data_IF_660045087631
#
_entry.id   IF_660045087631
#
_cell.length_a   1.000
_cell.length_b   1.000
_cell.length_c   1.000
_cell.angle_alpha   90.00
_cell.angle_beta   90.00
_cell.angle_gamma   90.00
#
_symmetry.space_group_name_H-M   'P 1'
#
loop_
_entity.id
_entity.type
_entity.pdbx_description
1 polymer ?
#
# COMPACT_ATOMS: atom_id res chain seq x y z
N UNK A 1 -10.74 -8.52 -3.56
CA UNK A 1 -9.73 -7.93 -4.54
C UNK A 1 -8.36 -8.39 -3.80
N UNK A 2 -7.13 -8.58 -4.51
CA UNK A 2 -6.12 -9.15 -4.16
C UNK A 2 -5.04 -7.71 -4.44
N UNK A 3 -3.92 -7.29 -3.32
CA UNK A 3 -2.72 -6.54 -4.04
C UNK A 3 -1.36 -7.12 -4.08
N UNK A 4 -0.44 -7.22 -5.02
CA UNK A 4 0.76 -7.46 -5.42
C UNK A 4 1.29 -6.59 -4.92
N UNK A 5 2.08 -6.21 -3.84
CA UNK A 5 3.54 -5.40 -3.65
C UNK A 5 5.13 -6.14 -4.41
N UNK A 6 5.23 -5.62 -5.02
CA UNK A 6 6.65 -5.80 -5.34
C UNK A 6 8.00 -4.61 -4.81
N UNK A 7 8.36 -5.39 -4.51
CA UNK A 7 9.29 -4.87 -2.89
C UNK A 7 10.76 -4.89 -3.52
N UNK A 8 12.10 -4.04 -3.48
CA UNK A 8 12.87 -3.87 -4.03
C UNK A 8 13.56 -4.71 -5.08
N UNK A 9 12.77 -3.72 -6.41
CA UNK A 9 12.67 -4.12 -7.75
C UNK A 9 12.65 -5.53 -7.96
N UNK A 10 12.00 -6.28 -7.34
CA UNK A 10 11.73 -7.78 -7.66
C UNK A 10 12.08 -8.73 -6.98
N UNK A 11 13.07 -8.55 -5.76
CA UNK A 11 13.57 -9.35 -5.15
C UNK A 11 12.52 -10.16 -3.73
N UNK A 12 11.48 -9.20 -3.34
CA UNK A 12 10.73 -10.15 -2.51
C UNK A 12 9.41 -9.49 -2.94
N UNK A 13 8.21 -10.30 -2.59
CA UNK A 13 7.16 -9.53 -3.48
C UNK A 13 5.60 -10.31 -2.29
N UNK A 14 5.07 -9.24 -1.94
CA UNK A 14 3.82 -9.87 -0.76
C UNK A 14 2.55 -9.21 -1.35
N UNK A 15 1.44 -10.63 -1.12
CA UNK A 15 0.53 -10.10 -1.24
C UNK A 15 -0.23 -10.00 -0.22
N UNK A 16 -1.28 -9.00 -0.34
CA UNK A 16 -2.19 -8.27 0.78
C UNK A 16 -3.41 -8.48 0.25
N UNK A 17 -4.77 -8.84 1.01
CA UNK A 17 -5.75 -9.01 0.96
C UNK A 17 -6.68 -8.53 1.76
N UNK A 18 -6.80 -7.29 1.60
CA UNK A 18 -7.20 -6.23 2.67
C UNK A 18 -9.10 -6.70 2.38
N UNK A 19 -10.19 -6.25 3.23
CA UNK A 19 -11.86 -6.63 3.05
C UNK A 19 -12.12 -5.71 1.79
N UNK A 20 -13.34 -5.83 1.19
CA UNK A 20 -13.34 -4.98 0.02
C UNK A 20 -14.08 -3.78 0.16
N UNK A 21 -14.14 -3.56 1.72
CA UNK A 21 -14.09 -2.35 2.35
C UNK A 21 -12.86 -1.78 2.21
N UNK A 22 -12.09 -1.85 3.08
CA UNK A 22 -10.95 -1.37 2.79
C UNK A 22 -10.21 -1.16 1.60
N UNK A 23 -10.09 -1.92 0.26
CA UNK A 23 -9.44 -2.06 -1.20
C UNK A 23 -10.03 -0.75 -1.50
N UNK A 24 -10.93 0.16 -1.52
CA UNK A 24 -11.68 1.28 -2.13
C UNK A 24 -10.77 1.94 -1.57
N UNK A 25 -10.69 2.45 -0.32
CA UNK A 25 -9.72 3.32 0.24
C UNK A 25 -8.63 3.23 0.50
N UNK A 26 -7.19 2.14 -0.08
CA UNK A 26 -6.74 1.71 -0.06
C UNK A 26 -5.96 2.11 -1.63
N UNK A 27 -7.04 1.98 -2.56
CA UNK A 27 -6.84 2.73 -4.07
C UNK A 27 -6.65 4.03 -4.05
N UNK A 28 -7.56 5.30 -3.25
CA UNK A 28 -7.62 6.08 -3.04
C UNK A 28 -6.21 6.52 -2.78
N UNK A 29 -5.75 5.98 -1.15
CA UNK A 29 -4.53 6.35 -0.91
C UNK A 29 -3.51 6.03 -1.82
N UNK A 30 -3.34 4.79 -2.26
CA UNK A 30 -2.64 4.68 -3.54
C UNK A 30 -2.39 5.71 -4.58
N UNK A 31 -3.00 6.61 -5.21
CA UNK A 31 -3.50 7.50 -5.71
C UNK A 31 -2.56 9.02 -5.42
N UNK A 32 -3.33 8.71 -3.92
CA UNK A 32 -3.59 10.21 -3.34
C UNK A 32 -1.88 10.27 -2.63
N UNK A 33 -1.18 9.31 -2.38
CA UNK A 33 0.05 9.34 -2.08
C UNK A 33 1.47 8.88 -3.26
N UNK A 34 2.27 9.80 -3.58
CA UNK A 34 3.33 9.27 -4.33
C UNK A 34 4.44 8.06 -3.81
N UNK A 35 3.84 7.82 -2.89
CA UNK A 35 5.35 6.71 -2.12
C UNK A 35 4.63 5.87 -1.19
N UNK A 36 4.98 4.76 -1.26
CA UNK A 36 4.40 3.84 -0.39
C UNK A 36 5.69 3.17 0.40
N UNK A 37 5.50 2.66 1.43
CA UNK A 37 6.32 2.21 1.87
C UNK A 37 5.67 0.57 2.47
N UNK A 38 6.60 -0.39 2.62
CA UNK A 38 6.30 -1.37 3.10
C UNK A 38 6.96 -1.89 4.27
N UNK A 39 6.70 -2.40 5.46
CA UNK A 39 7.46 -2.63 6.43
C UNK A 39 7.56 -4.50 6.96
N UNK A 40 8.66 -4.83 6.52
CA UNK A 40 8.83 -6.66 6.30
C UNK A 40 8.76 -6.99 7.73
N UNK A 41 9.34 -6.43 8.22
CA UNK A 41 8.97 -6.98 10.00
C UNK A 41 7.90 -6.79 10.46
N UNK A 42 7.38 -5.77 10.57
CA UNK A 42 6.35 -5.77 10.83
C UNK A 42 4.57 -5.99 10.43
N UNK A 43 5.16 -6.30 8.65
CA UNK A 43 4.02 -6.82 7.76
C UNK A 43 3.13 -5.50 7.80
N UNK A 44 3.49 -4.50 7.69
CA UNK A 44 2.10 -3.42 7.76
C UNK A 44 2.64 -2.30 6.65
N UNK A 45 1.32 -1.67 6.05
CA UNK A 45 1.73 -1.06 4.63
C UNK A 45 1.47 0.36 5.29
N UNK A 46 2.62 1.16 5.03
CA UNK A 46 2.67 2.89 5.44
C UNK A 46 2.70 3.09 4.59
N UNK A 47 1.43 4.50 4.12
CA UNK A 47 1.46 5.21 3.19
C UNK A 47 2.07 6.55 3.64
N UNK A 48 3.13 6.93 2.37
CA UNK A 48 3.77 8.25 2.33
C UNK A 48 2.72 9.90 2.73
N UNK A 49 3.59 10.84 2.81
CA UNK A 49 2.85 12.11 3.26
C UNK A 49 1.41 12.15 2.31
N UNK A 50 0.51 11.68 2.74
CA UNK A 50 -0.53 12.19 2.42
C UNK A 50 -1.18 13.61 2.47
N UNK A 51 -0.99 14.48 1.26
CA UNK A 51 -1.90 15.90 1.22
C UNK A 51 -3.50 15.88 1.68
N UNK A 52 -3.97 16.11 2.86
CA UNK A 52 -5.08 15.81 3.14
C UNK A 52 -5.35 17.49 2.69
N UNK A 53 -5.95 17.55 1.63
CA UNK A 53 -5.91 18.62 0.76
C UNK A 53 -6.60 20.21 1.70
N UNK A 54 -5.94 21.23 1.20
CA UNK A 54 -6.44 22.44 2.10
C UNK A 54 -8.06 23.03 1.76
#
# INVERSE_FOLDING_TARGET
FSYQLILDNGAEEYAIRPEAEDADVLIELFKATGTIYFDMERKVLIFGSIPLGG
#
